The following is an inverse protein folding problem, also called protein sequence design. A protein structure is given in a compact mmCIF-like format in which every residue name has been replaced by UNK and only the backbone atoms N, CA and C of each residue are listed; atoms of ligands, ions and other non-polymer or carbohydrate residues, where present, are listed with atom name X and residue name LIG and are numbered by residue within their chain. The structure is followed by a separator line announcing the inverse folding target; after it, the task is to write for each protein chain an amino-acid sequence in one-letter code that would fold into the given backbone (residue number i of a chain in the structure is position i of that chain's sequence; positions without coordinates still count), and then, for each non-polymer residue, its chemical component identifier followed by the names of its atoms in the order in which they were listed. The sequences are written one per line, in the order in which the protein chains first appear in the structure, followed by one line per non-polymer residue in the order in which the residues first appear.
data_IF_412406548485
#
_entry.id   IF_412406548485
#
_cell.length_a   1.000
_cell.length_b   1.000
_cell.length_c   1.000
_cell.angle_alpha   90.00
_cell.angle_beta   90.00
_cell.angle_gamma   90.00
#
_symmetry.space_group_name_H-M   'P 1'
#
loop_
_entity.id
_entity.type
_entity.pdbx_description
1 polymer ?
#
# COMPACT_ATOMS: atom_id res chain seq x y z
N UNK A 1 -5.83 -40.42 -13.78
CA UNK A 1 -5.31 -39.54 -12.92
C UNK A 1 -5.05 -38.34 -13.69
N UNK A 2 -5.36 -37.31 -13.83
CA UNK A 2 -5.90 -36.07 -14.61
C UNK A 2 -5.30 -34.98 -13.05
N UNK A 3 -4.13 -35.10 -13.46
CA UNK A 3 -3.69 -33.66 -12.74
C UNK A 3 -4.02 -32.26 -12.80
N UNK A 4 -4.80 -31.84 -12.07
CA UNK A 4 -5.47 -30.58 -12.73
C UNK A 4 -4.58 -29.24 -12.08
N UNK A 5 -3.39 -29.07 -13.01
CA UNK A 5 -3.06 -27.85 -12.68
C UNK A 5 -4.05 -26.54 -12.77
N UNK A 6 -4.12 -26.12 -11.50
CA UNK A 6 -4.64 -25.17 -11.21
C UNK A 6 -3.86 -23.66 -11.72
N UNK A 7 -3.46 -22.93 -12.49
CA UNK A 7 -2.63 -21.75 -12.89
C UNK A 7 -3.36 -20.81 -12.33
N UNK A 8 -2.14 -20.26 -11.27
CA UNK A 8 -2.57 -18.90 -10.68
C UNK A 8 -2.84 -17.93 -11.99
N UNK A 9 -4.18 -17.60 -11.53
CA UNK A 9 -4.86 -15.90 -11.92
C UNK A 9 -4.56 -15.23 -10.71
N UNK A 10 -4.60 -14.08 -11.44
CA UNK A 10 -4.24 -13.07 -10.20
C UNK A 10 -5.68 -13.65 -9.39
N UNK A 11 -5.60 -13.79 -8.42
CA UNK A 11 -6.50 -13.78 -6.87
C UNK A 11 -7.39 -12.16 -7.51
N UNK A 12 -8.08 -12.05 -7.82
CA UNK A 12 -9.40 -11.70 -7.53
C UNK A 12 -9.75 -11.22 -6.28
N UNK A 13 -9.36 -10.19 -5.46
CA UNK A 13 -10.26 -9.98 -4.42
C UNK A 13 -11.30 -10.45 -4.03
N UNK A 14 -11.13 -11.60 -2.63
CA UNK A 14 -12.59 -11.62 -1.91
C UNK A 14 -13.65 -10.81 -2.07
N UNK A 15 -15.00 -10.75 -2.03
CA UNK A 15 -15.41 -9.78 -1.27
C UNK A 15 -15.05 -9.04 -0.21
N UNK A 16 -14.76 -9.63 0.43
CA UNK A 16 -14.05 -9.44 1.95
C UNK A 16 -13.16 -8.34 2.21
N UNK A 17 -11.87 -9.00 0.96
CA UNK A 17 -10.61 -7.98 1.11
C UNK A 17 -11.28 -6.65 0.35
N UNK A 18 -11.89 -6.60 -0.70
CA UNK A 18 -12.47 -5.77 -1.32
C UNK A 18 -13.04 -4.89 -0.91
N UNK A 19 -13.85 -4.90 1.14
CA UNK A 19 -14.46 -4.49 1.61
C UNK A 19 -13.74 -3.87 2.23
N UNK A 20 -12.40 -4.24 2.35
CA UNK A 20 -11.26 -3.87 3.20
C UNK A 20 -11.12 -2.06 2.65
N UNK A 21 -10.74 -2.51 1.15
CA UNK A 21 -9.99 -1.73 0.54
C UNK A 21 -10.93 -0.32 0.10
N UNK A 22 -12.11 -0.77 0.02
CA UNK A 22 -13.09 0.34 -0.18
C UNK A 22 -13.56 1.38 0.83
N UNK A 23 -13.25 0.67 2.04
CA UNK A 23 -13.08 0.82 3.62
C UNK A 23 -12.25 2.04 4.10
N UNK A 24 -10.62 1.59 3.13
CA UNK A 24 -9.92 2.40 3.31
C UNK A 24 -9.87 3.40 2.50
N UNK A 25 -10.44 3.26 1.30
CA UNK A 25 -10.62 4.22 0.18
C UNK A 25 -11.54 5.47 0.99
N UNK A 26 -12.41 4.95 1.48
CA UNK A 26 -13.35 6.24 1.98
C UNK A 26 -12.80 7.40 3.12
N UNK A 27 -11.46 7.10 3.71
CA UNK A 27 -10.67 7.57 5.03
C UNK A 27 -10.25 9.26 4.12
N UNK A 28 -9.71 9.75 4.70
CA UNK A 28 -9.35 10.98 4.04
C UNK A 28 -7.64 10.63 3.96
N UNK A 29 -6.74 11.63 3.76
CA UNK A 29 -5.45 11.86 3.12
C UNK A 29 -4.34 11.13 4.63
N UNK A 30 -4.56 11.87 5.66
CA UNK A 30 -4.48 11.88 6.84
C UNK A 30 -4.84 10.93 7.51
N UNK A 31 -5.89 10.35 7.49
CA UNK A 31 -6.60 8.80 8.35
C UNK A 31 -6.07 7.61 7.11
N UNK A 32 -5.48 7.60 6.37
CA UNK A 32 -4.62 6.76 5.59
C UNK A 32 -3.68 6.86 6.19
N UNK A 33 -2.58 7.61 6.07
CA UNK A 33 -0.91 7.82 6.31
C UNK A 33 -1.64 7.29 8.09
N UNK A 34 -2.16 7.44 8.94
CA UNK A 34 -2.43 7.06 10.40
C UNK A 34 -3.20 5.59 10.37
N UNK A 35 -3.71 5.45 9.11
CA UNK A 35 -3.95 3.68 9.65
C UNK A 35 -2.80 2.91 8.80
N UNK A 36 -1.90 3.10 8.09
CA UNK A 36 -0.65 2.78 7.64
C UNK A 36 0.44 2.22 8.65
N UNK A 37 0.47 3.72 9.83
CA UNK A 37 1.66 4.01 10.67
C UNK A 37 0.74 2.58 11.74
N UNK A 38 -0.39 2.44 12.50
CA UNK A 38 -0.92 1.44 13.61
C UNK A 38 -1.36 -0.03 12.71
N UNK A 39 -1.02 -0.21 11.44
CA UNK A 39 -0.45 -1.36 10.62
C UNK A 39 0.68 -1.72 11.18
N UNK A 40 1.32 -1.10 10.51
CA UNK A 40 3.01 -1.19 11.38
C UNK A 40 3.33 -1.84 12.54
N UNK A 41 2.94 -0.97 13.82
CA UNK A 41 2.81 -1.20 14.80
C UNK A 41 2.00 -2.13 15.51
N UNK A 42 1.14 -2.43 15.23
CA UNK A 42 0.45 -3.73 15.27
C UNK A 42 0.92 -5.23 14.90
N UNK A 43 1.12 -4.96 13.42
CA UNK A 43 1.38 -5.83 12.44
C UNK A 43 2.89 -6.10 11.68
N UNK A 44 3.73 -5.24 11.91
CA UNK A 44 4.74 -5.08 11.45
C UNK A 44 5.57 -5.93 11.22
N UNK A 45 5.90 -6.64 12.29
CA UNK A 45 6.67 -8.12 12.85
C UNK A 45 5.89 -9.34 11.65
N UNK A 46 4.50 -9.44 11.80
CA UNK A 46 3.81 -10.31 10.94
C UNK A 46 4.13 -10.06 9.48
N UNK A 47 3.84 -8.64 9.08
CA UNK A 47 4.07 -8.46 7.42
C UNK A 47 5.04 -7.87 7.15
N UNK A 48 5.99 -8.80 7.03
CA UNK A 48 7.35 -8.31 5.99
C UNK A 48 6.96 -8.52 4.91
N UNK A 49 7.21 -7.75 4.00
CA UNK A 49 6.81 -8.07 2.91
C UNK A 49 8.09 -8.40 2.16
N UNK A 50 8.07 -9.64 1.28
CA UNK A 50 8.98 -10.46 0.57
C UNK A 50 10.61 -9.70 0.82
N UNK A 51 11.37 -9.79 1.58
CA UNK A 51 12.66 -9.94 1.82
C UNK A 51 13.69 -8.68 0.97
N UNK A 52 14.12 -7.66 1.80
CA UNK A 52 13.85 -6.13 1.29
C UNK A 52 15.21 -6.85 -0.25
N UNK A 53 15.91 -8.25 0.44
CA UNK A 53 16.83 -9.10 -1.15
C UNK A 53 16.53 -8.88 -2.39
N UNK A 54 14.90 -9.11 -2.50
CA UNK A 54 14.07 -9.26 -3.63
C UNK A 54 14.07 -7.54 -4.18
N UNK A 55 13.92 -6.38 -3.55
CA UNK A 55 13.42 -5.33 -4.15
C UNK A 55 14.80 -4.26 -3.88
N UNK A 56 15.55 -4.41 -5.41
CA UNK A 56 16.94 -3.62 -5.96
C UNK A 56 16.44 -2.54 -4.96
N UNK A 57 17.32 -1.64 -4.17
CA UNK A 57 17.35 -0.34 -3.59
C UNK A 57 17.77 0.22 -4.82
N UNK A 58 18.14 0.18 -5.30
CA UNK A 58 18.58 1.21 -7.05
C UNK A 58 17.48 1.17 -7.48
N UNK A 59 15.87 0.84 -7.15
CA UNK A 59 14.59 1.02 -8.41
C UNK A 59 14.33 2.22 -7.94
N UNK A 60 14.23 2.67 -6.73
CA UNK A 60 13.74 4.27 -6.02
C UNK A 60 14.83 5.49 -5.62
N UNK A 61 15.96 5.10 -5.72
CA UNK A 61 16.78 6.05 -4.68
C UNK A 61 16.25 7.45 -4.38
N UNK A 62 15.23 8.07 -5.44
CA UNK A 62 14.53 9.30 -4.79
C UNK A 62 13.67 8.86 -3.65
N UNK A 63 12.87 7.68 -4.08
CA UNK A 63 11.85 7.41 -2.44
C UNK A 63 12.67 7.15 -1.31
N UNK A 64 14.08 6.63 -1.91
CA UNK A 64 14.31 5.20 -0.54
C UNK A 64 15.66 6.32 0.02
N UNK A 65 16.43 6.86 -0.69
CA UNK A 65 17.75 8.09 -0.06
C UNK A 65 17.08 9.48 -0.22
N UNK A 66 16.91 9.49 -1.34
CA UNK A 66 16.91 11.59 -1.42
C UNK A 66 15.88 11.89 -0.37
N UNK A 67 14.54 11.01 -0.56
CA UNK A 67 13.79 11.60 0.54
C UNK A 67 13.59 11.88 1.64
N UNK A 68 14.96 10.94 2.16
CA UNK A 68 15.33 10.53 4.23
C UNK A 68 16.39 11.97 3.95
N UNK A 69 16.49 13.12 2.99
CA UNK A 69 17.33 14.31 3.33
C UNK A 69 16.34 15.46 3.16
N UNK A 70 15.33 14.83 2.91
CA UNK A 70 14.13 16.30 3.11
C UNK A 70 13.99 16.77 4.27
N UNK A 71 13.17 17.89 4.74
CA UNK A 71 12.61 18.16 6.17
C UNK A 71 11.51 17.36 6.65
N UNK A 72 10.74 17.38 7.84
CA UNK A 72 10.07 16.78 8.07
C UNK A 72 8.32 16.93 7.43
N UNK A 73 8.42 18.47 7.16
CA UNK A 73 7.36 18.87 6.36
C UNK A 73 7.21 18.56 5.35
N UNK A 74 8.38 18.28 4.35
CA UNK A 74 8.44 18.35 2.97
C UNK A 74 8.48 16.92 3.08
N UNK A 75 8.30 15.84 3.80
CA UNK A 75 8.49 14.22 3.85
C UNK A 75 6.82 13.87 3.97
N UNK A 76 5.87 14.91 5.08
CA UNK A 76 5.02 14.09 4.95
C UNK A 76 4.37 15.22 3.92
N UNK A 77 4.08 16.04 3.10
CA UNK A 77 3.82 15.98 1.73
C UNK A 77 3.94 15.61 0.80
N UNK A 78 5.00 14.78 0.79
CA UNK A 78 5.29 14.07 -0.05
C UNK A 78 4.57 12.55 -0.45
N UNK A 79 4.31 11.80 0.98
CA UNK A 79 3.29 11.19 1.22
C UNK A 79 2.19 11.65 1.41
N UNK A 80 1.44 12.73 1.76
CA UNK A 80 0.05 13.16 0.69
C UNK A 80 -0.10 13.33 -0.38
N UNK A 81 1.22 13.61 -1.18
CA UNK A 81 0.75 14.16 -3.01
C UNK A 81 0.98 12.29 -3.38
N UNK A 82 1.44 11.44 -3.19
CA UNK A 82 1.41 10.17 -3.23
C UNK A 82 0.01 9.45 -2.75
N UNK A 83 -0.43 9.34 -1.42
CA UNK A 83 -1.90 9.39 -1.55
C UNK A 83 -2.70 10.05 -1.86
N UNK A 84 -2.84 10.89 -2.64
CA UNK A 84 -3.86 11.90 -3.37
C UNK A 84 -3.16 11.69 -4.77
N UNK A 85 -2.75 10.56 -5.07
CA UNK A 85 -2.29 10.85 -6.78
C UNK A 85 -1.59 11.56 -7.04
N UNK A 86 -1.33 12.67 -6.92
CA UNK A 86 -1.05 14.10 -7.53
C UNK A 86 0.22 13.97 -8.28
N UNK A 87 0.38 14.45 -9.23
CA UNK A 87 1.24 14.82 -10.07
C UNK A 87 2.71 15.54 -10.16
N UNK A 88 3.36 14.69 -9.19
CA UNK A 88 4.64 15.21 -8.70
C UNK A 88 5.82 14.40 -9.05
N UNK A 89 7.07 14.93 -8.78
CA UNK A 89 8.42 13.83 -9.28
C UNK A 89 8.17 12.79 -8.11
N UNK A 90 7.82 12.51 -7.32
CA UNK A 90 7.98 11.93 -5.86
C UNK A 90 6.69 10.84 -6.30
N UNK A 91 5.48 11.19 -6.65
CA UNK A 91 4.66 10.20 -7.28
C UNK A 91 4.56 9.49 -8.39
N UNK A 92 5.32 10.17 -9.37
CA UNK A 92 5.57 9.36 -10.72
C UNK A 92 6.64 8.43 -10.29
N UNK A 93 7.53 9.00 -9.41
CA UNK A 93 8.64 7.77 -9.04
C UNK A 93 8.02 6.43 -8.60
N UNK A 94 7.08 7.01 -7.44
CA UNK A 94 6.09 5.73 -6.83
C UNK A 94 5.36 4.76 -8.05
N UNK A 95 4.48 5.58 -8.79
CA UNK A 95 3.45 5.22 -9.13
C UNK A 95 4.55 4.10 -10.70
N UNK A 96 5.68 4.72 -10.57
CA UNK A 96 6.46 3.88 -11.87
C UNK A 96 6.73 2.47 -11.25
N UNK A 97 6.80 1.96 -9.77
CA UNK A 97 6.97 0.78 -9.31
C UNK A 97 5.86 -0.18 -9.22
N UNK A 98 6.34 -1.84 -9.50
CA UNK A 98 5.70 -2.89 -9.04
C UNK A 98 5.02 -2.67 -7.38
N UNK A 99 3.69 -3.45 -7.39
CA UNK A 99 2.85 -3.07 -6.34
C UNK A 99 3.51 -3.42 -5.42
N UNK A 100 4.36 -4.81 -5.03
CA UNK A 100 5.49 -5.25 -3.97
C UNK A 100 6.39 -4.15 -3.20
N UNK A 101 7.10 -3.18 -4.56
CA UNK A 101 7.83 -2.43 -4.21
C UNK A 101 7.60 -1.04 -3.61
N UNK A 102 6.02 -0.87 -4.51
CA UNK A 102 5.21 0.21 -3.65
C UNK A 102 4.80 0.02 -2.33
N UNK A 103 4.44 -1.57 -1.81
CA UNK A 103 4.33 -1.53 -0.66
C UNK A 103 5.43 -1.74 0.05
N UNK A 104 6.75 -1.78 -0.17
CA UNK A 104 7.98 -1.88 0.32
C UNK A 104 8.28 -0.15 0.88
N UNK A 105 8.02 0.21 0.11
CA UNK A 105 8.29 2.06 0.22
C UNK A 105 8.03 2.25 1.54
N UNK A 106 6.40 1.90 1.49
CA UNK A 106 5.42 2.55 3.05
C UNK A 106 6.05 2.23 4.71
N UNK A 107 6.35 0.38 3.91
CA UNK A 107 7.40 -0.75 5.31
C UNK A 107 8.68 0.44 5.34
N UNK A 108 9.86 1.14 4.97
CA UNK A 108 10.64 1.53 4.76
C UNK A 108 10.49 2.55 5.70
N UNK A 109 9.51 3.55 5.01
CA UNK A 109 9.21 4.61 5.63
C UNK A 109 9.06 4.49 6.91
N UNK A 110 8.21 3.64 7.38
CA UNK A 110 7.48 2.98 8.48
C UNK A 110 8.81 2.86 9.49
N UNK A 111 9.82 2.16 9.20
CA UNK A 111 10.85 1.72 10.04
C UNK A 111 11.77 2.65 10.52
N UNK A 112 11.67 3.86 9.20
CA UNK A 112 12.79 5.11 9.68
C UNK A 112 12.13 6.18 10.36
N UNK A 113 10.64 6.01 10.63
CA UNK A 113 10.14 7.13 11.38
C UNK A 113 10.49 7.51 12.85
N UNK A 114 10.46 8.43 13.03
CA UNK A 114 11.11 9.16 14.27
C UNK A 114 12.84 9.53 14.53
N UNK A 115 13.45 8.39 13.09
CA UNK A 115 14.75 8.66 13.40
C UNK A 115 15.44 9.47 11.72
N UNK A 116 14.72 8.98 10.74
CA UNK A 116 15.45 10.00 9.56
C UNK A 116 13.89 10.18 8.31
N UNK A 117 12.35 9.82 9.11
CA UNK A 117 11.26 9.61 8.51
C UNK A 117 10.79 10.69 9.15
N UNK A 118 9.66 11.48 9.19
CA UNK A 118 9.03 12.13 10.06
C UNK A 118 7.82 11.58 11.05
N UNK A 119 8.08 11.67 12.39
CA UNK A 119 7.22 10.69 12.92
C UNK A 119 5.97 11.13 13.18
N UNK A 120 5.15 9.94 13.76
CA UNK A 120 4.13 9.93 14.40
C UNK A 120 3.74 10.84 15.29
N UNK A 121 2.47 11.67 15.47
CA UNK A 121 2.07 12.50 16.24
C UNK A 121 1.73 11.55 17.17
N UNK A 122 2.20 11.84 18.93
CA UNK A 122 2.16 11.14 19.91
C UNK A 122 0.80 11.64 20.65
N UNK A 123 -0.21 12.59 19.81
CA UNK A 123 -1.30 12.86 20.17
C UNK A 123 -2.37 12.65 19.36
N UNK A 124 -2.12 12.05 18.09
CA UNK A 124 -3.27 11.21 17.14
C UNK A 124 -4.05 10.54 17.83
N UNK A 125 -5.77 10.51 18.26
CA UNK A 125 -6.04 9.18 18.36
C UNK A 125 -6.92 9.06 17.06
N UNK A 126 -6.93 7.68 16.88
CA UNK A 126 -7.27 6.99 15.42
C UNK A 126 -9.22 7.26 15.80
N UNK A 127 -9.82 7.46 14.66
CA UNK A 127 -11.27 7.92 15.06
C UNK A 127 -11.38 5.85 14.53
N UNK A 128 -12.70 6.02 14.92
CA UNK A 128 -13.79 4.79 14.82
C UNK A 128 -13.16 4.20 13.43
N UNK A 129 -13.35 4.59 12.15
CA UNK A 129 -13.02 4.09 10.83
C UNK A 129 -11.76 3.57 10.87
N UNK A 130 -11.15 4.16 11.11
CA UNK A 130 -9.51 3.65 11.20
C UNK A 130 -9.46 2.40 12.17
N UNK A 131 -9.93 2.15 13.58
CA UNK A 131 -10.15 1.50 14.19
C UNK A 131 -10.88 -0.01 13.79
N UNK A 132 -12.46 0.43 13.01
CA UNK A 132 -13.02 -0.51 12.40
C UNK A 132 -11.89 -1.48 11.45
N UNK A 133 -11.61 -0.41 10.86
CA UNK A 133 -10.53 -0.66 9.31
C UNK A 133 -9.22 -2.03 9.95
N UNK A 134 -8.69 -1.36 11.29
CA UNK A 134 -7.58 -2.35 11.62
C UNK A 134 -8.06 -3.85 12.27
N UNK A 135 -9.75 -3.52 13.07
CA UNK A 135 -10.19 -4.61 12.81
C UNK A 135 -10.59 -5.71 12.19
N UNK A 136 -10.62 -5.26 10.75
CA UNK A 136 -11.32 -6.15 9.50
C UNK A 136 -9.93 -6.68 8.97
N UNK A 137 -8.93 -5.42 9.01
CA UNK A 137 -7.26 -6.70 8.40
C UNK A 137 -6.93 -7.79 9.32
N UNK A 138 -7.02 -7.27 10.51
CA UNK A 138 -6.82 -8.23 12.02
C UNK A 138 -7.24 -9.77 11.37
N UNK A 139 -8.75 -9.56 11.42
CA UNK A 139 -9.30 -10.85 11.00
C UNK A 139 -9.28 -12.04 9.94
N UNK A 140 -8.32 -11.05 8.79
CA UNK A 140 -7.95 -11.74 7.50
C UNK A 140 -6.78 -12.95 7.86
N UNK A 141 -6.94 -13.91 7.10
CA UNK A 141 -5.63 -14.58 7.05
C UNK A 141 -4.05 -14.01 6.25
N UNK A 142 -3.31 -14.38 6.56
CA UNK A 142 -1.75 -13.36 6.24
C UNK A 142 -1.89 -12.96 4.32
N UNK A 143 -2.82 -14.20 3.95
CA UNK A 143 -2.66 -14.13 1.98
C UNK A 143 -3.42 -12.91 1.68
N UNK A 144 -4.41 -13.26 2.61
CA UNK A 144 -5.87 -12.15 1.90
C UNK A 144 -5.02 -10.47 2.38
N UNK A 145 -4.63 -10.46 4.08
CA UNK A 145 -3.79 -9.15 4.24
C UNK A 145 -2.69 -8.62 3.54
N UNK A 146 -2.26 -9.57 2.95
CA UNK A 146 -1.14 -9.24 2.11
C UNK A 146 -1.66 -9.02 0.69
N UNK A 147 -2.55 -9.66 0.32
CA UNK A 147 -3.29 -9.07 -0.88
C UNK A 147 -3.99 -7.65 -1.04
N UNK A 148 -4.44 -7.24 0.18
CA UNK A 148 -4.96 -5.95 0.44
C UNK A 148 -4.12 -4.79 0.46
N UNK A 149 -3.04 -4.92 1.21
CA UNK A 149 -1.56 -4.39 1.33
C UNK A 149 -1.28 -4.06 -0.25
N UNK A 150 -0.69 -4.86 -1.09
CA UNK A 150 -0.53 -4.90 -2.33
C UNK A 150 -1.47 -3.74 -2.87
N UNK A 151 -2.46 -4.00 -2.57
CA UNK A 151 -3.68 -3.49 -3.89
C UNK A 151 -3.96 -2.10 -3.57
N UNK A 152 -3.86 -1.70 -1.90
CA UNK A 152 -3.83 -0.25 -1.44
C UNK A 152 -2.17 0.39 -2.16
N UNK A 153 -1.58 -0.45 -1.72
CA UNK A 153 -0.11 0.64 -2.07
C UNK A 153 0.06 0.58 -3.89
N UNK A 154 -0.86 -0.33 -4.55
CA UNK A 154 -1.02 0.13 -6.05
C UNK A 154 -2.13 1.00 -6.49
N UNK A 155 -3.12 1.61 -5.85
CA UNK A 155 -3.54 2.46 -5.99
C UNK A 155 -3.00 4.09 -5.70
N UNK A 156 -2.32 4.47 -4.92
CA UNK A 156 -1.46 5.82 -5.13
C UNK A 156 -0.65 5.80 -5.70
N UNK A 157 0.07 7.06 -5.64
CA UNK A 157 1.15 7.80 -6.81
C UNK A 157 0.24 7.91 -8.27
N UNK A 158 1.20 8.65 -8.96
CA UNK A 158 0.90 9.17 -10.50
C UNK A 158 1.19 8.17 -11.78
N UNK A 159 0.62 7.50 -12.51
CA UNK A 159 1.31 6.95 -13.58
C UNK A 159 0.28 7.52 -14.79
N UNK A 160 1.17 7.51 -16.05
CA UNK A 160 0.56 7.70 -16.90
C UNK A 160 0.11 6.45 -17.73
N UNK A 161 0.09 5.53 -17.28
CA UNK A 161 -0.07 3.94 -17.47
C UNK A 161 -1.58 3.76 -16.98
N UNK A 162 -2.38 3.52 -17.66
CA UNK A 162 -3.63 3.03 -17.46
C UNK A 162 -3.60 2.12 -16.29
N UNK A 163 -4.59 1.59 -15.64
CA UNK A 163 -4.60 0.75 -14.39
C UNK A 163 -5.15 -0.27 -15.80
N UNK A 164 -4.94 -1.79 -16.07
CA UNK A 164 -5.47 -2.73 -16.36
C UNK A 164 -6.55 -3.35 -16.11
N UNK A 165 -7.46 -2.87 -16.62
CA UNK A 165 -8.26 -2.92 -16.26
C UNK A 165 -8.87 -4.41 -15.51
N UNK A 166 -9.44 -4.73 -14.68
CA UNK A 166 -9.56 -5.80 -14.12
C UNK A 166 -10.58 -6.55 -14.70
N UNK A 167 -10.51 -7.90 -14.94
CA UNK A 167 -11.05 -8.63 -15.79
C UNK A 167 -13.08 -8.48 -15.09
N UNK A 168 -12.79 -7.82 -13.84
CA UNK A 168 -14.48 -7.69 -13.47
C UNK A 168 -15.00 -6.57 -14.41
N UNK A 169 -14.08 -5.17 -14.89
CA UNK A 169 -14.92 -4.42 -15.47
C UNK A 169 -14.78 -4.65 -17.16
N UNK A 170 -14.08 -5.66 -17.29
CA UNK A 170 -14.50 -5.98 -18.84
C UNK A 170 -15.40 -6.81 -19.44
N UNK A 171 -16.25 -7.42 -18.84
CA UNK A 171 -17.62 -7.76 -19.05
C UNK A 171 -17.73 -9.16 -19.73
N UNK A 172 -16.40 -9.81 -19.81
CA UNK A 172 -16.31 -10.82 -20.06
C UNK A 172 -17.15 -12.28 -19.37
N UNK A 173 -18.16 -11.91 -19.94
CA UNK A 173 -19.35 -13.21 -19.40
C UNK A 173 -18.68 -14.69 -20.73
N UNK A 174 -17.91 -15.26 -20.53
CA UNK A 174 -17.57 -16.05 -21.56
C UNK A 174 -18.72 -17.27 -21.33
N UNK A 175 -19.93 -16.58 -22.18
CA UNK A 175 -20.64 -17.70 -23.00
C UNK A 175 -19.86 -18.37 -23.85
N UNK A 176 -20.01 -19.67 -23.71
CA UNK A 176 -20.23 -20.89 -24.42
C UNK A 176 -19.54 -22.30 -23.78
#
# INVERSE_FOLDING_TARGET
MTASYDKSAPQALSNETQNVVQAFNKLDTDAKLAWFYFVYENMGDSITPAAPAAAEPELAPLLLNDYLLLSEEEQLNVMRDIVNRKDTEYSRAYGALKENNQLLVWYVWAVAMGESVVDFPDDYEPGNAINDLLSQIEGLDFEAQMSVFRTIAGEMGYSDVKPIETQAETGKTSSL
#
